data_IF_620535922018
#
_entry.id   IF_620535922018
#
_cell.length_a   1.000
_cell.length_b   1.000
_cell.length_c   1.000
_cell.angle_alpha   90.00
_cell.angle_beta   90.00
_cell.angle_gamma   90.00
#
_symmetry.space_group_name_H-M   'P 1'
#
loop_
_entity.id
_entity.type
_entity.pdbx_description
1 polymer ?
#
# COMPACT_ATOMS: atom_id res chain seq x y z
N UNK A 1 19.39 -2.69 7.59
CA UNK A 1 17.94 -2.92 7.07
C UNK A 1 18.18 -3.67 5.84
N UNK A 2 17.08 -4.42 5.93
CA UNK A 2 16.50 -5.08 4.45
C UNK A 2 16.12 -3.92 3.44
N UNK A 3 16.96 -4.20 2.05
CA UNK A 3 16.87 -2.70 1.41
C UNK A 3 15.39 -3.55 0.39
N UNK A 4 14.56 -3.38 0.01
CA UNK A 4 13.16 -4.01 -0.91
C UNK A 4 13.89 -4.16 -1.70
N UNK A 5 14.92 -4.20 -2.56
CA UNK A 5 15.69 -4.88 -3.32
C UNK A 5 16.28 -6.46 -2.81
N UNK A 6 16.58 -6.46 -1.56
CA UNK A 6 17.38 -7.46 -1.26
C UNK A 6 16.13 -8.50 -0.77
N UNK A 7 14.86 -8.19 -0.70
CA UNK A 7 13.62 -8.86 -0.44
C UNK A 7 12.48 -9.16 -1.88
N UNK A 8 12.86 -8.40 -2.92
CA UNK A 8 12.70 -8.59 -4.32
C UNK A 8 13.81 -9.67 -5.09
N UNK A 9 15.31 -9.78 -4.61
CA UNK A 9 15.96 -10.55 -5.17
C UNK A 9 15.63 -12.11 -4.56
N UNK A 10 15.49 -11.69 -3.15
CA UNK A 10 14.86 -13.15 -2.31
C UNK A 10 13.99 -14.45 -2.69
N UNK A 11 12.70 -13.06 -2.81
CA UNK A 11 11.72 -14.09 -3.59
C UNK A 11 10.51 -13.21 -4.59
N UNK A 12 10.05 -13.45 -5.80
CA UNK A 12 9.58 -12.57 -6.90
C UNK A 12 7.75 -12.76 -6.35
N UNK A 13 7.52 -13.48 -4.95
CA UNK A 13 6.18 -14.11 -4.93
C UNK A 13 5.90 -13.60 -3.69
N UNK A 14 5.23 -12.61 -3.33
CA UNK A 14 4.69 -11.50 -2.30
C UNK A 14 3.29 -11.80 -1.79
N UNK A 15 3.01 -11.93 -0.93
CA UNK A 15 1.38 -11.86 -0.31
C UNK A 15 0.81 -10.58 -0.48
N UNK A 16 -0.23 -10.55 -1.30
CA UNK A 16 -0.79 -9.36 -1.44
C UNK A 16 -1.68 -9.02 -0.44
N UNK A 17 -2.13 -7.65 0.02
CA UNK A 17 -2.88 -7.18 1.16
C UNK A 17 -4.64 -7.62 0.74
N UNK A 18 -5.25 -8.07 2.07
CA UNK A 18 -6.44 -8.11 1.72
C UNK A 18 -7.13 -8.09 3.12
N UNK A 19 -8.32 -7.00 3.16
CA UNK A 19 -8.78 -6.41 4.29
C UNK A 19 -9.69 -7.95 4.28
N UNK A 20 -9.88 -8.18 5.89
CA UNK A 20 -10.25 -9.34 6.09
C UNK A 20 -10.22 -10.14 6.32
N UNK A 21 -8.80 -10.63 5.37
CA UNK A 21 -8.29 -12.08 4.83
C UNK A 21 -6.85 -12.12 5.42
N UNK A 22 -5.91 -11.36 5.04
CA UNK A 22 -4.75 -10.83 5.51
C UNK A 22 -4.30 -10.68 6.75
N UNK A 23 -4.94 -11.23 7.56
CA UNK A 23 -4.55 -11.16 9.23
C UNK A 23 -3.83 -12.25 9.84
N UNK A 24 -2.89 -11.97 11.10
CA UNK A 24 -1.38 -12.90 11.31
C UNK A 24 -1.56 -14.11 11.28
N UNK A 25 -2.65 -14.71 11.88
CA UNK A 25 -2.62 -16.48 11.18
C UNK A 25 -2.64 -16.54 9.78
N UNK A 26 -3.48 -15.67 8.96
CA UNK A 26 -3.29 -16.19 7.46
C UNK A 26 -1.84 -16.17 6.85
N UNK A 27 -1.36 -14.76 7.66
CA UNK A 27 -0.07 -14.19 7.47
C UNK A 27 1.07 -15.91 7.13
N UNK A 28 0.91 -16.08 8.56
CA UNK A 28 1.82 -16.91 9.31
C UNK A 28 1.26 -18.39 8.15
N UNK A 29 0.69 -18.83 7.68
CA UNK A 29 -0.09 -20.08 7.46
C UNK A 29 0.65 -20.07 5.81
N UNK A 30 0.52 -18.75 4.89
CA UNK A 30 1.27 -18.07 3.68
C UNK A 30 2.94 -18.64 3.97
N UNK A 31 3.50 -17.88 4.71
CA UNK A 31 4.81 -18.28 5.23
C UNK A 31 4.54 -19.42 5.41
N UNK A 32 4.51 -20.38 5.93
CA UNK A 32 4.79 -21.85 6.25
C UNK A 32 4.40 -22.71 4.77
N UNK A 33 3.83 -21.82 3.63
CA UNK A 33 4.02 -22.52 2.23
C UNK A 33 5.01 -21.71 0.77
N UNK A 34 5.25 -20.41 1.66
CA UNK A 34 6.73 -19.76 0.91
C UNK A 34 7.01 -18.28 0.35
N UNK A 35 5.46 -18.26 1.15
CA UNK A 35 5.30 -16.64 1.19
C UNK A 35 6.61 -15.81 1.76
N UNK A 36 7.75 -15.00 0.82
CA UNK A 36 8.52 -14.63 1.63
C UNK A 36 8.02 -12.80 2.59
N UNK A 37 7.50 -12.45 1.85
CA UNK A 37 7.25 -11.14 1.99
C UNK A 37 5.54 -11.17 2.00
N UNK A 38 4.86 -10.47 3.33
CA UNK A 38 3.88 -10.39 3.50
C UNK A 38 3.53 -8.53 3.53
N UNK A 39 2.17 -8.56 3.38
CA UNK A 39 1.50 -7.00 3.85
C UNK A 39 0.23 -7.50 4.49
N UNK A 40 0.60 -6.49 5.34
CA UNK A 40 -1.07 -6.54 6.40
C UNK A 40 -2.13 -6.26 5.59
N UNK A 41 -3.56 -6.40 6.07
CA UNK A 41 -4.45 -5.62 6.04
C UNK A 41 -4.67 -4.25 5.61
N UNK A 42 -5.64 -3.67 5.29
CA UNK A 42 -5.91 -2.51 5.10
C UNK A 42 -6.09 -1.04 6.59
N UNK A 43 -4.67 -0.76 6.77
CA UNK A 43 -5.20 0.32 7.87
C UNK A 43 -5.25 1.84 7.53
N UNK A 44 -6.45 2.15 7.95
CA UNK A 44 -7.33 3.18 7.93
C UNK A 44 -6.37 4.50 8.69
N UNK A 45 -5.92 5.43 7.79
CA UNK A 45 -5.31 6.72 8.41
C UNK A 45 -6.21 7.42 9.59
N UNK A 46 -7.60 7.87 9.42
CA UNK A 46 -8.10 8.01 10.45
C UNK A 46 -8.44 7.67 11.40
N UNK A 47 -8.94 6.23 11.33
CA UNK A 47 -8.89 5.72 12.35
C UNK A 47 -7.87 5.38 13.66
N UNK A 48 -6.07 5.14 12.61
CA UNK A 48 -5.02 5.16 13.40
C UNK A 48 -4.99 6.03 14.00
N UNK A 49 -5.04 7.28 13.09
CA UNK A 49 -4.87 8.53 14.17
C UNK A 49 -5.61 9.02 15.42
N UNK A 50 -7.18 8.51 15.23
CA UNK A 50 -8.17 8.70 16.18
C UNK A 50 -7.68 7.51 17.64
N UNK A 51 -6.80 7.09 17.03
CA UNK A 51 -6.06 5.42 18.14
C UNK A 51 -7.60 4.43 18.59
N UNK A 52 -8.26 4.47 17.04
CA UNK A 52 -8.84 2.72 16.94
C UNK A 52 -8.09 1.56 17.55
N UNK A 53 -9.06 1.03 18.62
CA UNK A 53 -8.11 -0.23 19.17
C UNK A 53 -8.25 -1.27 17.86
N UNK A 54 -8.93 -1.06 17.16
CA UNK A 54 -9.13 -1.86 15.80
C UNK A 54 -8.08 -1.76 14.86
N UNK A 55 -7.67 -0.73 14.48
CA UNK A 55 -6.94 -0.01 13.40
C UNK A 55 -5.28 -0.60 14.13
N UNK A 56 -5.19 -0.24 15.48
CA UNK A 56 -3.74 -0.69 16.12
C UNK A 56 -3.80 -1.87 15.92
N UNK A 57 -4.41 -2.69 16.07
CA UNK A 57 -4.50 -4.27 16.27
C UNK A 57 -4.11 -4.72 15.16
N UNK A 58 -4.03 -3.95 13.99
CA UNK A 58 -3.88 -4.32 12.34
C UNK A 58 -2.41 -3.97 12.35
N UNK A 59 -2.15 -2.90 12.64
CA UNK A 59 -0.41 -2.90 13.10
C UNK A 59 1.08 -3.28 13.86
N UNK A 60 0.21 -4.36 14.80
CA UNK A 60 0.83 -5.30 15.73
C UNK A 60 1.37 -6.42 14.64
N UNK A 61 2.95 -6.70 14.45
CA UNK A 61 2.92 -7.81 14.10
C UNK A 61 3.64 -8.68 15.15
N UNK A 62 3.51 -9.97 14.78
CA UNK A 62 3.71 -11.03 15.85
C UNK A 62 5.61 -11.60 15.83
N UNK A 63 6.17 -12.31 16.36
CA UNK A 63 7.43 -12.90 16.67
C UNK A 63 7.11 -13.78 15.53
N UNK A 64 7.96 -13.65 14.43
CA UNK A 64 8.17 -14.20 12.93
C UNK A 64 7.20 -14.02 11.88
N UNK A 65 6.62 -12.77 12.33
CA UNK A 65 5.89 -12.27 11.07
C UNK A 65 6.65 -10.96 10.20
N UNK A 66 7.30 -11.60 9.65
CA UNK A 66 8.58 -10.90 9.35
C UNK A 66 9.54 -11.56 7.89
N UNK A 67 9.29 -10.53 6.77
CA UNK A 67 9.81 -9.13 6.68
C UNK A 67 8.05 -8.99 6.27
N UNK A 68 7.53 -8.29 6.87
CA UNK A 68 5.79 -7.60 6.76
C UNK A 68 5.32 -6.35 6.67
N UNK A 69 4.96 -6.13 5.77
CA UNK A 69 4.81 -4.57 5.55
C UNK A 69 3.80 -4.33 6.34
N UNK A 70 3.64 -2.55 6.42
CA UNK A 70 1.98 -2.23 7.06
C UNK A 70 1.70 -1.40 6.00
N UNK A 71 -0.04 -2.05 5.49
CA UNK A 71 -0.16 -1.03 4.61
C UNK A 71 -1.64 0.02 4.89
N UNK A 72 -1.21 1.09 4.62
CA UNK A 72 -1.89 2.55 4.90
C UNK A 72 -2.93 3.09 3.43
N UNK A 73 -4.06 3.46 4.63
CA UNK A 73 -4.99 3.89 3.49
C UNK A 73 -5.85 5.52 3.93
N UNK A 74 -6.35 6.23 3.29
CA UNK A 74 -6.62 7.32 3.28
C UNK A 74 -7.04 8.61 2.23
N UNK A 75 -7.72 9.54 2.28
CA UNK A 75 -7.83 10.68 1.30
C UNK A 75 -7.25 11.67 1.68
N UNK A 76 -6.76 12.45 3.19
CA UNK A 76 -6.26 13.22 3.81
C UNK A 76 -4.20 12.64 3.78
N UNK A 77 -3.92 14.01 3.03
CA UNK A 77 -2.03 13.59 3.12
C UNK A 77 -1.85 13.79 4.53
N UNK A 78 -2.21 14.87 5.63
CA UNK A 78 -1.63 15.04 6.51
C UNK A 78 -2.22 14.08 7.44
N UNK A 79 -2.94 13.33 7.67
CA UNK A 79 -3.51 12.07 8.17
C UNK A 79 -2.40 10.95 7.73
N UNK A 80 -2.32 10.43 6.22
CA UNK A 80 -2.09 9.41 5.77
C UNK A 80 -0.25 9.52 6.42
N UNK A 81 0.56 11.09 6.58
CA UNK A 81 1.43 10.78 7.28
C UNK A 81 1.39 10.50 8.80
N UNK A 82 0.59 11.43 9.41
CA UNK A 82 0.15 10.75 10.99
C UNK A 82 0.37 8.89 11.33
N UNK A 83 -0.27 8.28 10.27
CA UNK A 83 -0.55 7.18 10.20
C UNK A 83 0.73 6.54 9.90
N UNK A 84 1.48 7.10 9.01
CA UNK A 84 2.73 6.51 8.54
C UNK A 84 3.72 6.30 9.60
N UNK A 85 3.92 7.63 10.43
CA UNK A 85 4.51 7.39 11.17
C UNK A 85 4.34 6.64 12.69
N UNK A 86 3.10 6.34 13.21
CA UNK A 86 1.98 5.01 14.15
C UNK A 86 2.36 3.66 13.16
N UNK A 87 2.83 3.91 12.18
CA UNK A 87 3.09 2.41 11.61
C UNK A 87 4.38 1.97 11.78
N UNK A 88 5.08 3.04 11.51
CA UNK A 88 6.61 2.75 11.77
C UNK A 88 7.55 2.39 13.12
N UNK A 89 6.83 2.84 14.09
CA UNK A 89 7.03 2.61 15.60
C UNK A 89 6.39 0.99 15.34
N UNK A 90 5.64 0.41 14.51
CA UNK A 90 5.42 -1.08 14.54
C UNK A 90 6.71 -1.48 14.56
N UNK A 91 7.65 -1.39 13.59
CA UNK A 91 8.61 -1.91 12.89
C UNK A 91 8.44 -2.39 12.10
N UNK A 92 7.63 -2.36 10.90
CA UNK A 92 7.75 -2.90 9.95
C UNK A 92 8.43 -3.14 8.68
N UNK A 93 8.55 -3.79 7.62
CA UNK A 93 9.76 -4.13 7.22
C UNK A 93 9.61 -2.72 6.16
N UNK A 94 8.72 -2.54 5.58
CA UNK A 94 8.31 -1.01 5.22
C UNK A 94 7.21 -0.47 5.17
N UNK A 95 6.89 0.61 4.82
CA UNK A 95 5.23 1.43 4.79
C UNK A 95 4.94 1.42 3.61
N UNK A 96 3.54 0.46 3.62
CA UNK A 96 2.52 0.48 1.82
C UNK A 96 1.69 1.41 1.91
N UNK A 97 1.73 1.95 0.77
CA UNK A 97 0.28 3.45 0.36
C UNK A 97 -0.45 2.46 -0.47
N UNK A 98 -2.26 2.47 0.29
CA UNK A 98 -3.09 1.82 -1.02
C UNK A 98 -3.37 2.91 -1.55
N UNK A 99 -3.10 2.99 -3.15
CA UNK A 99 -3.50 3.58 -4.56
C UNK A 99 -4.30 3.30 -4.74
N UNK A 100 -5.26 1.75 -4.27
CA UNK A 100 -5.95 0.53 -5.66
C UNK A 100 -7.13 0.50 -5.69
N UNK A 101 -7.23 0.63 -3.92
CA UNK A 101 -8.68 -0.10 -3.87
C UNK A 101 -10.06 0.66 -4.40
N UNK A 102 -10.68 0.01 -5.43
CA UNK A 102 -11.75 0.54 -6.36
C UNK A 102 -12.57 0.45 -5.61
N UNK A 103 -13.34 -0.03 -3.75
CA UNK A 103 -14.37 -0.58 -3.54
C UNK A 103 -15.49 1.11 -3.89
N UNK A 104 -16.21 1.65 -3.90
CA UNK A 104 -16.98 2.70 -4.66
C UNK A 104 -17.12 3.45 -3.32
N UNK A 105 -17.14 2.92 -2.07
CA UNK A 105 -17.62 3.78 -0.54
C UNK A 105 -15.99 4.44 -0.58
N UNK A 106 -14.77 3.69 -0.62
CA UNK A 106 -13.53 4.19 -0.41
C UNK A 106 -13.03 5.12 -1.33
N UNK A 107 -13.30 5.00 -2.68
CA UNK A 107 -13.20 5.87 -4.05
C UNK A 107 -13.62 6.95 -3.72
N UNK A 108 -15.03 7.10 -3.55
CA UNK A 108 -15.91 8.06 -3.37
C UNK A 108 -15.43 9.46 -2.38
N UNK A 109 -14.61 8.63 -0.99
CA UNK A 109 -13.95 9.79 -0.20
C UNK A 109 -12.50 10.36 -0.99
N UNK A 110 -12.08 10.01 -2.22
CA UNK A 110 -10.71 10.33 -2.53
C UNK A 110 -9.46 9.03 -2.10
N UNK A 111 -10.05 8.58 -1.03
CA UNK A 111 -9.05 7.40 -1.16
C UNK A 111 -8.67 5.83 -1.87
N UNK A 112 -7.59 4.99 -1.83
CA UNK A 112 -7.40 4.22 -2.57
C UNK A 112 -7.12 4.60 -4.20
N UNK A 113 -7.89 3.80 -5.15
CA UNK A 113 -8.22 4.77 -6.37
C UNK A 113 -8.44 6.01 -6.43
N UNK A 114 -8.83 6.56 -6.08
CA UNK A 114 -9.59 7.96 -5.95
C UNK A 114 -8.45 8.49 -6.29
N UNK A 115 -7.15 8.19 -5.55
CA UNK A 115 -5.70 9.33 -5.61
C UNK A 115 -5.49 8.92 -7.76
N UNK A 116 -5.90 8.07 -8.00
CA UNK A 116 -5.65 8.11 -9.77
C UNK A 116 -6.19 9.01 -10.51
N UNK A 117 -7.59 9.62 -10.07
CA UNK A 117 -8.05 11.13 -10.39
C UNK A 117 -7.15 12.28 -10.22
N UNK A 118 -6.10 12.54 -9.44
CA UNK A 118 -5.32 13.45 -9.40
C UNK A 118 -3.96 12.93 -9.35
N UNK A 119 -3.47 12.58 -10.32
CA UNK A 119 -1.80 11.72 -9.73
C UNK A 119 -0.97 12.78 -9.31
N UNK A 120 -1.17 14.30 -9.78
CA UNK A 120 -0.41 15.54 -8.70
C UNK A 120 -0.44 15.63 -7.44
N UNK A 121 -1.40 15.39 -7.04
CA UNK A 121 -1.82 15.20 -5.53
C UNK A 121 -1.29 13.90 -4.99
N UNK A 122 -1.89 12.69 -5.49
CA UNK A 122 -0.62 11.42 -5.38
C UNK A 122 0.62 11.66 -5.00
N UNK A 123 1.61 12.04 -6.31
CA UNK A 123 2.60 12.91 -5.74
C UNK A 123 3.28 13.54 -4.70
N UNK A 124 2.10 14.49 -4.33
CA UNK A 124 3.08 15.15 -3.55
C UNK A 124 2.73 14.38 -1.98
N UNK A 125 1.42 13.73 -2.04
CA UNK A 125 1.47 12.79 -0.62
C UNK A 125 2.62 11.93 -0.78
N UNK A 126 2.67 11.02 -1.47
CA UNK A 126 4.35 10.18 -1.64
C UNK A 126 4.94 10.81 -0.90
N UNK A 127 5.76 12.06 -1.57
CA UNK A 127 6.63 12.88 -1.36
C UNK A 127 6.46 13.65 0.38
N UNK A 128 5.42 13.86 0.71
CA UNK A 128 5.27 13.56 2.24
C UNK A 128 5.39 12.52 3.21
N UNK A 129 4.97 11.61 2.65
CA UNK A 129 4.91 10.13 3.37
C UNK A 129 6.74 10.11 3.44
N UNK A 130 7.16 9.72 2.13
CA UNK A 130 8.49 9.51 2.45
C UNK A 130 9.27 10.27 3.46
N UNK A 131 9.30 11.78 3.12
CA UNK A 131 10.32 12.57 4.06
C UNK A 131 9.55 12.16 5.84
N UNK A 132 8.65 11.94 5.61
CA UNK A 132 8.19 11.77 7.29
C UNK A 132 8.84 10.64 8.34
N UNK A 133 8.87 9.37 7.30
CA UNK A 133 9.13 8.40 7.71
C UNK A 133 10.88 7.81 7.46
N UNK A 134 11.61 6.89 8.48
CA UNK A 134 12.52 6.34 8.26
C UNK A 134 13.29 5.02 7.36
N UNK A 135 11.86 4.20 7.37
CA UNK A 135 11.71 3.41 6.59
C UNK A 135 11.18 2.95 5.44
N UNK A 136 11.42 2.30 4.24
CA UNK A 136 11.24 2.26 2.76
C UNK A 136 9.90 2.70 2.94
N UNK A 137 8.85 3.36 1.82
CA UNK A 137 7.87 3.56 1.54
C UNK A 137 7.39 3.19 0.19
N UNK A 138 6.44 2.79 0.12
CA UNK A 138 5.87 1.53 -1.11
C UNK A 138 4.54 2.45 -1.70
N UNK A 139 4.40 2.27 -3.00
CA UNK A 139 2.71 2.25 -3.11
C UNK A 139 2.34 1.22 -4.36
N UNK A 140 0.92 0.84 -3.76
CA UNK A 140 0.23 -0.07 -4.39
C UNK A 140 -0.84 0.41 -5.13
N UNK A 141 -0.69 0.57 -6.74
CA UNK A 141 -1.86 1.10 -7.27
C UNK A 141 -2.22 0.25 -8.59
N UNK A 142 -3.00 0.44 -9.08
CA UNK A 142 -3.84 0.50 -10.57
C UNK A 142 -3.16 1.21 -11.92
N UNK A 143 -3.09 0.13 -13.12
CA UNK A 143 -2.94 1.15 -14.33
C UNK A 143 -3.61 2.36 -14.31
N UNK A 144 -4.70 2.47 -13.93
CA UNK A 144 -5.27 3.73 -14.28
C UNK A 144 -7.06 4.16 -13.35
N UNK A 145 -7.29 5.44 -13.45
CA UNK A 145 -8.89 5.21 -13.24
C UNK A 145 -9.89 3.96 -14.67
N UNK A 146 -9.42 4.72 -15.70
CA UNK A 146 -11.12 3.88 -16.38
C UNK A 146 -10.59 3.75 -17.89
N UNK A 147 -10.69 4.25 -18.85
CA UNK A 147 -9.89 3.72 -20.53
C UNK A 147 -8.76 4.20 -20.23
N UNK A 148 -7.86 3.43 -21.57
CA UNK A 148 -6.80 3.93 -21.95
C UNK A 148 -6.05 5.45 -21.22
N UNK A 149 -7.06 6.35 -22.18
CA UNK A 149 -6.80 7.69 -22.10
C UNK A 149 -6.61 8.36 -20.71
N UNK A 150 -7.06 7.65 -19.53
CA UNK A 150 -6.61 7.78 -18.30
C UNK A 150 -5.73 6.51 -17.27
N UNK A 151 -5.06 6.39 -18.09
CA UNK A 151 -3.88 5.27 -17.34
C UNK A 151 -2.61 5.85 -17.06
N UNK A 152 -2.78 6.49 -16.18
CA UNK A 152 -1.41 7.32 -16.14
C UNK A 152 0.01 6.47 -15.96
N UNK A 153 0.09 4.83 -15.68
CA UNK A 153 0.67 4.50 -14.78
C UNK A 153 2.51 4.49 -15.39
N UNK A 154 2.49 4.58 -16.45
CA UNK A 154 4.02 4.81 -17.03
C UNK A 154 4.56 6.29 -16.69
N UNK A 155 4.16 7.10 -16.88
CA UNK A 155 4.06 8.29 -16.32
C UNK A 155 4.17 8.79 -14.71
N UNK A 156 3.38 8.10 -14.08
CA UNK A 156 3.15 8.55 -12.65
C UNK A 156 4.08 7.18 -11.87
N UNK A 157 4.33 6.22 -12.70
CA UNK A 157 5.39 5.43 -11.51
C UNK A 157 7.33 6.05 -11.96
N UNK A 158 7.43 7.04 -12.85
CA UNK A 158 8.68 7.17 -12.90
C UNK A 158 8.52 8.90 -11.57
N UNK A 159 7.05 8.91 -11.76
CA UNK A 159 7.43 10.21 -10.93
C UNK A 159 7.06 10.16 -9.09
N UNK A 160 6.68 8.99 -8.71
CA UNK A 160 6.52 8.20 -8.13
C UNK A 160 8.20 7.80 -7.62
N UNK A 161 8.84 7.35 -8.39
CA UNK A 161 9.97 7.23 -7.91
C UNK A 161 11.13 8.45 -7.69
N UNK A 162 10.64 9.24 -8.41
CA UNK A 162 11.53 10.97 -8.36
C UNK A 162 11.38 11.38 -7.06
N UNK A 163 10.26 11.30 -6.30
CA UNK A 163 9.68 11.38 -4.60
C UNK A 163 10.32 10.13 -3.69
N UNK A 164 11.27 9.47 -4.01
CA UNK A 164 11.29 8.44 -3.33
C UNK A 164 10.47 7.14 -2.82
N UNK A 165 9.81 6.98 -3.82
CA UNK A 165 9.08 5.82 -3.43
C UNK A 165 10.00 4.54 -3.74
N UNK A 166 10.01 3.74 -2.94
CA UNK A 166 11.16 2.60 -3.22
C UNK A 166 10.79 1.30 -3.94
N UNK A 167 9.50 0.67 -4.35
CA UNK A 167 9.09 -0.06 -4.94
C UNK A 167 7.53 0.13 -4.61
N UNK A 168 7.05 -0.30 -6.23
CA UNK A 168 5.45 -0.34 -6.66
C UNK A 168 5.36 -1.18 -7.08
N UNK A 169 3.67 -1.39 -6.43
CA UNK A 169 2.98 -2.68 -6.59
C UNK A 169 2.25 -2.34 -7.48
N UNK A 170 1.57 -2.77 -8.98
CA UNK A 170 0.55 -2.26 -9.80
C UNK A 170 -0.16 -3.85 -10.11
N UNK A 171 -1.88 -3.56 -9.27
CA UNK A 171 -2.91 -4.33 -9.76
C UNK A 171 -2.86 -3.92 -11.62
N UNK A 172 -2.69 -4.68 -12.36
CA UNK A 172 -3.09 -4.43 -14.01
C UNK A 172 -4.59 -4.40 -14.19
N UNK A 173 -5.20 -3.62 -13.94
CA UNK A 173 -6.34 -3.30 -14.03
C UNK A 173 -6.81 -2.10 -14.11
N UNK A 174 -7.68 -1.47 -14.93
CA UNK A 174 -8.08 -0.08 -14.26
C UNK A 174 -9.03 0.22 -12.91
N UNK A 175 -9.24 0.93 -12.24
CA UNK A 175 -10.14 1.25 -11.08
C UNK A 175 -11.55 1.12 -11.26
N UNK A 176 -12.42 1.21 -12.45
CA UNK A 176 -13.64 1.16 -13.11
C UNK A 176 -13.95 -0.63 -13.26
N UNK A 177 -13.08 -1.03 -13.32
CA UNK A 177 -13.26 -2.76 -13.89
C UNK A 177 -13.42 -3.47 -12.90
N UNK A 178 -12.86 -3.27 -11.50
CA UNK A 178 -12.78 -3.48 -10.30
C UNK A 178 -11.92 -4.92 -10.58
N UNK A 179 -12.38 -6.32 -10.67
CA UNK A 179 -12.03 -7.73 -10.27
C UNK A 179 -12.21 -8.28 -11.67
N UNK A 180 -13.09 -6.90 -12.89
CA UNK A 180 -13.91 -7.82 -14.30
C UNK A 180 -12.46 -7.83 -15.20
N UNK A 181 -12.75 -9.14 -16.26
CA UNK A 181 -11.74 -8.96 -17.33
C UNK A 181 -10.47 -9.40 -17.02
N UNK A 182 -9.75 -9.56 -18.01
CA UNK A 182 -8.20 -10.05 -17.70
C UNK A 182 -7.40 -9.26 -17.20
N UNK A 183 -5.81 -9.02 -16.35
CA UNK A 183 -5.10 -7.91 -15.80
C UNK A 183 -4.46 -7.70 -17.47
N UNK A 184 -3.93 -6.84 -17.51
CA UNK A 184 -2.97 -5.62 -19.19
C UNK A 184 -1.36 -5.91 -18.36
N UNK A 185 -0.65 -7.04 -18.51
CA UNK A 185 0.26 -7.48 -18.16
C UNK A 185 0.99 -6.40 -18.14
#
# INVERSE_FOLDING_TARGET
MLAITESLAASTVWLAPKEDVSDAPFRAICRSVGAHVCVTEFVNADQLAGQSKLARKKIVLSDGDSPTAIQIYGADPARLVSAARIAEAARPAFIDINCGCWVPAIVARGAGAGWLRDPDAMIEMARAIVGAVSLPVTVKTRIGWGPESHMPIVDLARRLEDVGVAALTIHCRTAQVGHSGPADW
#
